data_IF_218818794198
#
_entry.id   IF_218818794198
#
_cell.length_a   1.000
_cell.length_b   1.000
_cell.length_c   1.000
_cell.angle_alpha   90.00
_cell.angle_beta   90.00
_cell.angle_gamma   90.00
#
_symmetry.space_group_name_H-M   'P 1'
#
loop_
_entity.id
_entity.type
_entity.pdbx_description
1 polymer ?
#
# COMPACT_ATOMS: atom_id res chain seq x y z
N UNK A 1 -23.84 10.75 -4.29
CA UNK A 1 -22.50 11.12 -5.13
C UNK A 1 -21.87 9.59 -4.97
N UNK A 2 -22.01 8.95 -6.27
CA UNK A 2 -21.22 7.08 -6.00
C UNK A 2 -20.50 8.05 -6.54
N UNK A 3 -18.92 7.20 -5.79
CA UNK A 3 -17.90 7.08 -6.45
C UNK A 3 -17.73 6.34 -7.73
N UNK A 4 -17.65 6.65 -8.83
CA UNK A 4 -17.56 6.23 -10.09
C UNK A 4 -15.83 6.49 -10.10
N UNK A 5 -15.04 4.96 -10.56
CA UNK A 5 -14.03 5.74 -10.32
C UNK A 5 -12.90 5.20 -9.10
N UNK A 6 -13.02 4.19 -8.69
CA UNK A 6 -12.35 3.19 -7.62
C UNK A 6 -11.57 2.34 -9.46
N UNK A 7 -10.63 1.70 -8.69
CA UNK A 7 -9.80 0.88 -10.06
C UNK A 7 -10.26 -0.17 -10.24
N UNK A 8 -11.28 -0.70 -10.08
CA UNK A 8 -11.91 -1.63 -11.16
C UNK A 8 -13.45 -1.73 -11.25
N UNK A 9 -13.75 -1.26 -12.44
CA UNK A 9 -15.31 -2.19 -13.52
C UNK A 9 -14.63 -3.44 -13.69
N UNK A 10 -15.32 -4.58 -13.01
CA UNK A 10 -15.24 -5.62 -13.95
C UNK A 10 -13.84 -6.72 -13.58
N UNK A 11 -13.68 -7.93 -13.37
CA UNK A 11 -12.65 -9.24 -13.10
C UNK A 11 -11.78 -8.43 -12.36
N UNK A 12 -11.40 -8.26 -11.01
CA UNK A 12 -10.13 -8.16 -10.07
C UNK A 12 -9.61 -9.04 -10.17
N UNK A 13 -9.88 -10.67 -10.31
CA UNK A 13 -8.77 -11.81 -10.30
C UNK A 13 -9.36 -12.21 -8.44
N UNK A 14 -8.50 -12.96 -8.56
CA UNK A 14 -8.98 -13.98 -7.08
C UNK A 14 -7.73 -13.37 -6.59
N UNK A 15 -8.03 -12.58 -5.00
CA UNK A 15 -7.20 -12.58 -4.16
C UNK A 15 -6.76 -10.96 -3.52
N UNK A 16 -7.49 -10.63 -4.34
CA UNK A 16 -7.61 -8.95 -3.71
C UNK A 16 -8.41 -8.40 -2.23
N UNK A 17 -8.11 -7.84 -1.57
CA UNK A 17 -8.32 -7.23 0.05
C UNK A 17 -9.09 -6.15 -0.23
N UNK A 18 -10.12 -5.73 0.56
CA UNK A 18 -11.06 -5.05 0.25
C UNK A 18 -10.44 -3.99 1.58
N UNK A 19 -9.27 -2.41 1.26
CA UNK A 19 -8.85 -2.34 2.39
C UNK A 19 -9.67 -0.77 3.00
N UNK A 20 -10.84 -0.80 2.43
CA UNK A 20 -12.26 0.23 2.77
C UNK A 20 -12.00 1.45 2.11
N UNK A 21 -13.22 2.52 1.71
CA UNK A 21 -13.13 3.81 1.66
C UNK A 21 -11.82 4.71 1.69
N UNK A 22 -11.38 5.37 0.74
CA UNK A 22 -10.16 6.69 1.54
C UNK A 22 -10.29 7.17 2.76
N UNK A 23 -9.03 6.86 3.68
CA UNK A 23 -8.87 7.10 5.02
C UNK A 23 -7.61 8.48 4.74
N UNK A 24 -7.70 9.68 5.29
CA UNK A 24 -6.69 10.67 5.36
C UNK A 24 -5.70 9.92 6.34
N UNK A 25 -6.67 9.29 7.66
CA UNK A 25 -5.65 8.86 8.59
C UNK A 25 -4.58 7.90 8.63
N UNK A 26 -4.46 6.98 7.37
CA UNK A 26 -3.61 6.21 6.82
C UNK A 26 -2.38 6.91 6.40
N UNK A 27 -2.17 8.17 6.37
CA UNK A 27 -0.99 8.80 5.78
C UNK A 27 -0.50 10.03 7.07
N UNK A 28 1.02 10.19 6.97
CA UNK A 28 1.26 11.12 7.69
C UNK A 28 0.79 12.32 7.64
N UNK A 29 0.69 12.89 6.51
CA UNK A 29 0.28 14.39 6.27
C UNK A 29 -0.23 14.49 4.86
N UNK A 30 -1.60 14.13 4.16
CA UNK A 30 -1.71 13.85 2.79
C UNK A 30 -2.24 15.41 2.75
N UNK A 31 -2.76 16.32 2.96
CA UNK A 31 -3.14 18.05 2.76
C UNK A 31 -1.60 18.34 2.99
N UNK A 32 -0.74 18.06 3.44
CA UNK A 32 0.87 18.86 2.88
C UNK A 32 1.51 18.17 2.29
N UNK A 33 0.96 17.20 1.24
CA UNK A 33 1.74 15.99 0.00
C UNK A 33 2.53 14.75 0.69
N UNK A 34 2.42 14.70 2.13
CA UNK A 34 3.02 13.98 2.38
C UNK A 34 2.33 12.80 2.64
N UNK A 35 2.48 11.39 1.79
CA UNK A 35 1.84 10.28 2.07
C UNK A 35 2.64 9.07 2.62
N UNK A 36 3.40 9.05 3.46
CA UNK A 36 3.99 8.19 3.60
C UNK A 36 2.95 7.58 4.50
N UNK A 37 3.14 5.82 5.21
CA UNK A 37 1.91 5.66 6.30
C UNK A 37 2.39 5.96 7.63
N UNK A 38 1.35 6.38 8.15
CA UNK A 38 0.59 6.29 9.19
C UNK A 38 1.03 5.39 10.28
N UNK A 39 1.03 4.88 11.74
CA UNK A 39 0.74 3.63 12.36
C UNK A 39 -0.57 3.30 12.00
N UNK A 40 -1.58 3.71 11.17
CA UNK A 40 -2.92 3.12 11.04
C UNK A 40 -3.06 2.47 9.69
N UNK A 41 -2.09 3.15 8.63
CA UNK A 41 -1.83 2.93 7.36
C UNK A 41 -1.14 2.02 7.31
N UNK A 42 0.12 2.01 8.01
CA UNK A 42 0.83 0.51 8.35
C UNK A 42 0.14 -0.51 8.63
N UNK A 43 -0.85 -0.60 9.50
CA UNK A 43 -1.37 -1.54 9.90
C UNK A 43 -2.73 -2.25 8.75
N UNK A 44 -2.98 -1.08 8.64
CA UNK A 44 -4.09 -1.41 7.39
C UNK A 44 -3.21 -1.99 5.87
N UNK A 45 -2.45 -1.43 5.91
CA UNK A 45 -1.39 -1.97 4.06
C UNK A 45 -0.32 -2.91 4.95
N UNK A 46 0.16 -3.60 5.79
CA UNK A 46 0.30 -4.38 6.26
C UNK A 46 0.25 -5.96 5.52
N UNK A 47 1.08 -6.78 4.92
CA UNK A 47 0.64 -7.94 4.25
C UNK A 47 -0.13 -8.31 2.87
N UNK A 48 -0.85 -7.00 2.88
CA UNK A 48 -1.35 -7.11 1.49
C UNK A 48 -1.01 -7.07 0.42
N UNK A 49 0.56 -6.46 0.56
CA UNK A 49 1.24 -6.86 -0.61
C UNK A 49 1.56 -8.16 -0.74
N UNK A 50 2.57 -8.90 -1.98
CA UNK A 50 3.60 -10.03 -1.57
C UNK A 50 4.78 -9.66 -2.70
N UNK A 51 6.21 -9.04 -2.06
CA UNK A 51 6.91 -9.08 -2.70
C UNK A 51 7.56 -9.82 -3.91
N UNK A 52 7.79 -9.37 -4.60
CA UNK A 52 8.30 -10.56 -6.12
C UNK A 52 9.73 -10.43 -6.51
N UNK A 53 10.23 -11.23 -6.71
CA UNK A 53 11.60 -11.10 -7.89
C UNK A 53 11.63 -9.89 -9.07
N UNK A 54 11.95 -9.10 -8.70
CA UNK A 54 12.32 -8.69 -9.46
C UNK A 54 11.37 -7.06 -8.92
N UNK A 55 10.75 -6.63 -8.03
CA UNK A 55 10.42 -5.88 -7.13
C UNK A 55 11.69 -4.80 -6.83
N UNK A 56 11.42 -3.67 -6.15
CA UNK A 56 12.94 -2.78 -5.61
C UNK A 56 13.18 -3.00 -4.63
N UNK A 57 14.28 -2.85 -4.02
CA UNK A 57 14.56 -3.82 -2.59
C UNK A 57 14.62 -2.62 -1.83
N UNK A 58 14.56 -1.39 -1.91
CA UNK A 58 14.00 -0.09 -1.51
C UNK A 58 12.80 0.41 -1.76
N UNK A 59 11.91 0.89 -0.90
CA UNK A 59 10.91 2.18 -1.46
C UNK A 59 11.58 3.43 -1.54
N UNK A 60 10.97 4.52 -1.80
CA UNK A 60 11.08 5.93 -1.81
C UNK A 60 11.78 6.99 -1.34
N UNK A 61 11.91 6.31 0.30
CA UNK A 61 12.95 6.86 1.34
C UNK A 61 14.29 6.57 1.32
N UNK A 62 14.16 5.15 0.94
CA UNK A 62 15.58 3.95 0.78
C UNK A 62 15.54 2.95 2.09
N UNK A 63 14.71 2.65 2.45
CA UNK A 63 14.40 2.27 3.68
C UNK A 63 13.94 0.09 2.82
N UNK A 64 14.79 -0.21 3.62
CA UNK A 64 14.86 -1.88 3.03
C UNK A 64 14.06 -2.26 2.63
N UNK A 65 13.32 -3.20 1.65
CA UNK A 65 12.12 -4.00 1.21
C UNK A 65 12.66 -5.57 1.40
N UNK A 66 11.75 -6.29 1.70
CA UNK A 66 11.58 -8.02 2.74
C UNK A 66 13.18 -8.39 1.53
N UNK A 67 13.13 -7.86 0.10
CA UNK A 67 14.00 -8.30 -1.12
C UNK A 67 13.90 -10.18 -1.04
N UNK A 68 12.41 -10.56 -0.55
CA UNK A 68 12.44 -12.15 -0.80
C UNK A 68 10.90 -12.26 -1.54
N UNK A 69 10.89 -13.22 -2.86
CA UNK A 69 10.09 -13.28 -3.32
C UNK A 69 8.81 -14.38 -2.49
N UNK A 70 7.48 -14.25 -2.55
CA UNK A 70 6.74 -14.60 -1.82
C UNK A 70 6.81 -14.03 -0.06
N UNK A 71 7.57 -13.37 0.12
CA UNK A 71 7.66 -12.44 1.60
C UNK A 71 6.58 -11.60 1.55
N UNK A 72 5.32 -11.41 3.20
CA UNK A 72 4.47 -10.27 2.80
C UNK A 72 4.98 -8.75 2.68
N UNK A 73 4.58 -7.59 2.34
CA UNK A 73 5.04 -6.53 2.38
C UNK A 73 3.81 -5.47 2.35
N UNK A 74 4.20 -4.23 2.37
CA UNK A 74 2.85 -3.41 2.65
C UNK A 74 2.82 -2.80 1.24
N UNK A 75 0.89 -2.73 0.87
CA UNK A 75 0.82 -2.39 -0.36
C UNK A 75 1.00 -0.93 -0.74
N UNK A 76 1.59 -0.38 -2.15
CA UNK A 76 2.05 0.55 -2.13
C UNK A 76 4.13 0.70 -2.80
N UNK A 77 4.26 1.42 -2.44
CA UNK A 77 5.74 1.62 -2.33
C UNK A 77 6.68 2.40 -1.41
N UNK A 78 6.00 2.63 -0.38
CA UNK A 78 6.54 2.93 1.01
C UNK A 78 6.49 2.01 2.31
N UNK A 79 7.08 1.66 2.72
CA UNK A 79 7.30 1.25 4.39
C UNK A 79 7.17 1.94 5.73
N UNK A 80 6.45 1.80 6.51
CA UNK A 80 6.62 2.51 7.54
C UNK A 80 8.48 3.11 8.16
N UNK A 81 8.56 4.24 8.70
CA UNK A 81 9.31 4.83 9.31
C UNK A 81 9.57 4.74 10.77
#
# INVERSE_FOLDING_TARGET
>A
MTFEGNASDTDLGAGNTMSGMYDAGWFANPGGGDYHLSPSGATTFADVATWKEGDPPVDYDGDARPGVDGAKDYAGADVPQ
#
